data_IF_258359404030
#
_entry.id   IF_258359404030
#
_cell.length_a   1.000
_cell.length_b   1.000
_cell.length_c   1.000
_cell.angle_alpha   90.00
_cell.angle_beta   90.00
_cell.angle_gamma   90.00
#
_symmetry.space_group_name_H-M   'P 1'
#
loop_
_entity.id
_entity.type
_entity.pdbx_description
1 polymer ?
#
# COMPACT_ATOMS: atom_id res chain seq x y z
N UNK A 1 2.27 9.96 0.65
CA UNK A 1 1.40 9.09 1.01
C UNK A 1 0.01 8.73 -0.33
N UNK A 2 -0.53 8.25 -1.24
CA UNK A 2 -1.13 8.23 -2.16
C UNK A 2 -2.41 7.61 -1.87
N UNK A 3 -3.64 7.60 -3.51
CA UNK A 3 -4.23 6.30 -3.66
C UNK A 3 -3.90 6.09 -5.00
N UNK A 4 -3.84 5.22 -5.30
CA UNK A 4 -3.92 4.54 -6.91
C UNK A 4 -5.16 4.70 -7.50
N UNK A 5 -5.81 5.68 -8.25
CA UNK A 5 -7.43 5.51 -8.66
C UNK A 5 -7.19 6.38 -10.26
N UNK A 6 -7.04 5.10 -11.41
CA UNK A 6 -6.54 5.59 -12.73
C UNK A 6 -7.89 5.39 -12.86
N UNK A 7 -8.34 6.38 -14.09
CA UNK A 7 -9.66 5.77 -15.27
C UNK A 7 -10.76 6.31 -14.42
N UNK A 8 -12.30 5.96 -14.84
CA UNK A 8 -13.49 5.86 -14.76
C UNK A 8 -13.70 4.89 -13.77
N UNK A 9 -13.16 3.74 -14.17
CA UNK A 9 -13.19 2.32 -13.78
C UNK A 9 -11.91 1.92 -12.90
N UNK A 10 -12.01 1.64 -11.41
CA UNK A 10 -10.71 1.25 -10.92
C UNK A 10 -10.83 -0.27 -10.12
N UNK A 11 -10.17 -0.93 -9.88
CA UNK A 11 -10.10 -2.17 -9.57
C UNK A 11 -9.80 -1.93 -7.81
N UNK A 12 -10.39 -2.34 -6.82
CA UNK A 12 -10.46 -2.20 -5.63
C UNK A 12 -9.03 -2.67 -4.76
N UNK A 13 -8.51 -3.73 -5.37
CA UNK A 13 -6.79 -4.41 -5.23
C UNK A 13 -5.79 -3.52 -6.10
N UNK A 14 -4.56 -4.01 -5.24
CA UNK A 14 -3.65 -4.16 -6.33
C UNK A 14 -2.45 -4.50 -5.71
N UNK A 15 -1.55 -4.90 -6.59
CA UNK A 15 -0.07 -6.06 -5.81
C UNK A 15 0.86 -5.18 -6.04
N UNK A 16 1.99 -5.39 -5.02
CA UNK A 16 3.29 -4.98 -5.37
C UNK A 16 4.59 -5.78 -4.49
N UNK A 17 5.26 -6.98 -5.99
CA UNK A 17 6.06 -7.64 -5.40
C UNK A 17 7.49 -7.05 -5.24
N UNK A 18 8.56 -7.48 -4.30
CA UNK A 18 9.67 -6.55 -3.85
C UNK A 18 11.09 -7.79 -4.69
N UNK A 19 11.44 -7.01 -5.20
CA UNK A 19 12.52 -7.47 -6.26
C UNK A 19 14.17 -7.05 -5.81
N UNK A 20 14.14 -6.55 -4.51
CA UNK A 20 15.94 -6.04 -4.02
C UNK A 20 15.54 -6.75 -2.86
N UNK A 21 16.86 -7.24 -2.00
CA UNK A 21 17.15 -7.47 -0.99
C UNK A 21 17.09 -6.46 -0.41
N UNK A 22 16.33 -6.30 1.62
CA UNK A 22 16.58 -5.32 2.74
C UNK A 22 17.69 -5.83 3.32
N UNK A 23 18.38 -4.33 3.44
CA UNK A 23 19.32 -4.42 4.31
C UNK A 23 20.41 -4.97 3.69
N UNK A 24 20.71 -5.44 2.43
CA UNK A 24 22.03 -5.47 1.26
C UNK A 24 21.74 -5.09 0.31
N UNK A 25 20.75 -4.38 -0.44
CA UNK A 25 20.65 -4.23 -1.38
C UNK A 25 20.19 -2.44 -1.29
N UNK A 26 19.34 -2.07 0.22
CA UNK A 26 19.45 -0.84 0.15
C UNK A 26 18.68 -0.78 1.59
N UNK A 27 18.77 0.27 2.13
CA UNK A 27 18.30 0.62 3.83
C UNK A 27 16.79 1.44 3.49
N UNK A 28 16.24 1.58 4.70
CA UNK A 28 14.64 1.98 4.43
C UNK A 28 13.62 1.65 3.81
N UNK A 29 13.01 2.93 3.34
CA UNK A 29 12.00 2.22 2.23
C UNK A 29 10.92 1.45 2.16
N UNK A 30 10.62 1.11 3.64
CA UNK A 30 9.02 0.49 4.30
C UNK A 30 7.68 0.75 3.52
N UNK A 31 7.17 -0.01 2.99
CA UNK A 31 5.93 0.12 2.62
C UNK A 31 4.83 0.33 3.62
N UNK A 32 4.50 1.78 3.12
CA UNK A 32 3.40 2.68 4.46
C UNK A 32 1.69 2.44 4.15
N UNK A 33 1.33 1.61 4.83
CA UNK A 33 -0.20 1.67 4.69
C UNK A 33 -0.61 3.05 6.04
N UNK A 34 -1.36 3.35 5.47
CA UNK A 34 -2.52 4.42 6.42
C UNK A 34 -4.10 3.80 6.25
N UNK A 35 -4.46 3.96 7.61
CA UNK A 35 -6.35 3.42 7.89
C UNK A 35 -6.43 4.22 8.75
N UNK A 36 -7.87 5.07 7.82
CA UNK A 36 -8.28 6.11 8.40
C UNK A 36 -9.59 6.14 9.40
N UNK A 37 -9.82 6.15 10.39
CA UNK A 37 -11.14 5.48 10.99
C UNK A 37 -11.44 6.81 11.37
N UNK A 38 -13.12 6.51 11.17
CA UNK A 38 -13.88 8.01 11.68
C UNK A 38 -13.88 8.53 12.91
N UNK A 39 -13.84 9.52 13.41
CA UNK A 39 -13.82 10.33 14.55
C UNK A 39 -12.75 10.20 15.50
N UNK A 40 -11.65 9.11 15.25
CA UNK A 40 -10.25 8.61 15.11
C UNK A 40 -9.48 9.09 14.82
N UNK A 41 -8.13 8.76 15.51
CA UNK A 41 -6.55 8.74 14.38
C UNK A 41 -6.69 7.63 13.89
N UNK A 42 -5.96 8.09 12.64
CA UNK A 42 -5.59 7.30 11.38
C UNK A 42 -4.21 6.47 12.12
N UNK A 43 -4.33 4.93 11.58
CA UNK A 43 -3.69 4.07 12.06
C UNK A 43 -2.66 3.78 10.97
N UNK A 44 -1.63 4.33 11.08
CA UNK A 44 0.06 4.23 10.14
C UNK A 44 0.88 2.83 10.68
N UNK A 45 0.71 1.83 9.41
CA UNK A 45 1.62 0.60 9.75
C UNK A 45 2.74 0.98 8.85
N UNK A 46 4.36 0.86 8.96
CA UNK A 46 5.11 0.83 8.18
C UNK A 46 5.79 -0.63 8.25
N UNK A 47 5.93 -1.43 6.69
CA UNK A 47 5.95 -2.93 6.40
C UNK A 47 6.90 -3.20 5.97
N UNK A 48 7.86 -4.15 5.87
CA UNK A 48 9.31 -4.54 5.34
C UNK A 48 9.06 -5.94 5.04
N UNK A 49 9.77 -6.20 3.40
CA UNK A 49 9.35 -7.21 2.74
C UNK A 49 10.58 -7.47 2.64
N UNK A 50 10.96 -9.01 2.26
CA UNK A 50 12.68 -9.63 1.78
C UNK A 50 11.98 -9.93 0.12
N UNK A 51 12.77 -10.20 -0.64
CA UNK A 51 13.04 -10.12 -2.21
C UNK A 51 12.41 -11.67 -2.33
N UNK A 52 11.44 -11.37 -3.24
CA UNK A 52 10.08 -12.79 -3.59
C UNK A 52 8.78 -12.74 -2.95
N UNK A 53 8.80 -11.66 -2.01
CA UNK A 53 7.62 -11.34 -1.16
C UNK A 53 6.55 -10.54 -2.13
N UNK A 54 5.24 -10.57 -1.69
CA UNK A 54 4.48 -9.60 -1.72
C UNK A 54 3.60 -9.16 -1.30
N UNK A 55 2.64 -8.04 -1.39
CA UNK A 55 1.44 -7.99 -0.38
C UNK A 55 0.41 -7.09 -1.64
N UNK A 56 -0.75 -7.97 -1.13
CA UNK A 56 -2.24 -7.36 -1.90
C UNK A 56 -2.75 -6.41 -0.73
N UNK A 57 -2.71 -5.41 -1.63
CA UNK A 57 -3.45 -4.30 -0.62
C UNK A 57 -4.76 -3.32 -1.41
N UNK A 58 -5.38 -2.47 -0.66
CA UNK A 58 -6.65 -1.68 -0.94
C UNK A 58 -6.45 -0.71 -1.91
N UNK A 59 -6.61 -0.12 -3.01
CA UNK A 59 -6.18 0.81 -4.28
C UNK A 59 -6.90 2.33 -3.48
N UNK A 60 -7.70 2.19 -2.41
CA UNK A 60 -8.58 3.54 -1.86
C UNK A 60 -9.04 3.36 -0.83
N UNK A 61 -9.99 2.04 -0.19
CA UNK A 61 -10.91 1.69 0.32
C UNK A 61 -10.49 0.45 0.77
N UNK A 62 -10.97 -0.31 2.18
CA UNK A 62 -10.94 -1.96 2.71
C UNK A 62 -12.35 -1.62 3.40
N UNK A 63 -13.50 -3.17 3.43
CA UNK A 63 -14.42 -2.88 4.22
C UNK A 63 -13.91 -3.35 5.66
N UNK A 64 -14.43 -2.36 6.64
CA UNK A 64 -14.51 -2.63 8.06
C UNK A 64 -15.26 -2.99 8.53
N UNK A 65 -15.28 -3.98 9.80
CA UNK A 65 -16.46 -4.56 10.47
C UNK A 65 -16.61 -3.49 11.79
N UNK A 66 -17.93 -2.70 11.53
CA UNK A 66 -18.66 -1.91 12.62
C UNK A 66 -19.56 -2.39 13.25
N UNK A 67 -20.10 -1.49 14.47
CA UNK A 67 -21.17 -1.67 15.06
C UNK A 67 -22.70 -2.13 14.42
N UNK A 68 -22.77 -1.15 13.40
CA UNK A 68 -23.77 -1.22 12.13
C UNK A 68 -23.63 -1.35 10.79
N UNK A 69 -22.99 -3.00 11.13
CA UNK A 69 -22.47 -3.75 9.76
C UNK A 69 -21.09 -3.09 9.15
N UNK A 70 -20.74 -3.11 7.71
CA UNK A 70 -19.34 -3.10 7.79
C UNK A 70 -19.57 -1.57 6.77
N UNK A 71 -18.31 -0.64 7.19
CA UNK A 71 -18.12 0.31 6.82
C UNK A 71 -16.78 0.53 5.25
N UNK A 72 -16.73 1.24 5.05
CA UNK A 72 -15.68 1.57 4.06
C UNK A 72 -14.22 2.25 4.78
N UNK A 73 -13.47 2.25 5.26
CA UNK A 73 -12.08 2.54 5.47
C UNK A 73 -11.57 3.17 4.31
N UNK A 74 -10.91 4.19 4.19
CA UNK A 74 -10.27 4.84 3.77
C UNK A 74 -8.92 4.80 3.76
N UNK A 75 -8.13 3.91 2.73
CA UNK A 75 -6.89 3.44 2.92
C UNK A 75 -5.69 4.12 1.94
N UNK A 76 -4.53 4.58 2.77
CA UNK A 76 -3.46 5.29 1.56
C UNK A 76 -2.30 4.48 1.98
N UNK A 77 -1.59 4.85 0.89
CA UNK A 77 0.05 3.63 0.95
C UNK A 77 0.87 4.98 -0.07
N UNK A 78 2.70 4.40 0.74
CA UNK A 78 3.46 4.73 0.31
C UNK A 78 4.24 4.22 0.60
N UNK A 79 5.60 4.73 0.16
CA UNK A 79 7.20 4.35 0.81
C UNK A 79 7.85 5.12 1.27
N UNK A 80 8.40 4.60 2.71
CA UNK A 80 9.00 5.80 3.33
C UNK A 80 10.12 5.93 2.78
N UNK A 81 11.28 7.07 3.13
CA UNK A 81 12.50 7.18 2.42
C UNK A 81 13.81 6.23 2.84
N UNK A 82 13.92 6.15 1.27
CA UNK A 82 15.40 5.32 1.01
C UNK A 82 16.34 5.92 1.31
N UNK A 83 17.28 5.80 2.36
CA UNK A 83 18.41 6.03 3.02
C UNK A 83 19.75 5.78 2.15
N UNK A 84 19.69 4.47 1.65
CA UNK A 84 20.98 4.22 0.88
C UNK A 84 20.26 3.03 -0.26
N UNK A 85 21.02 3.15 -1.10
CA UNK A 85 21.27 1.87 -2.49
C UNK A 85 19.60 2.33 -2.92
N UNK A 86 19.28 1.26 -3.95
CA UNK A 86 18.06 1.18 -4.81
C UNK A 86 17.56 -0.03 -4.27
N UNK A 87 15.96 0.70 -4.37
CA UNK A 87 14.94 -0.47 -4.35
C UNK A 87 14.02 -0.78 -5.34
N UNK A 88 13.69 -1.78 -5.87
CA UNK A 88 12.92 -2.15 -6.62
C UNK A 88 11.56 -2.76 -6.81
N UNK A 89 10.82 -2.52 -7.56
CA UNK A 89 9.33 -3.22 -6.89
C UNK A 89 8.60 -3.35 -8.04
N UNK A 90 7.87 -4.46 -8.39
CA UNK A 90 6.79 -4.68 -9.60
C UNK A 90 5.81 -4.20 -8.90
N UNK A 91 4.65 -3.37 -9.62
CA UNK A 91 3.57 -2.93 -9.19
C UNK A 91 2.76 -3.27 -10.31
N UNK A 92 1.58 -4.28 -9.70
CA UNK A 92 0.66 -4.93 -11.16
C UNK A 92 -0.79 -3.66 -10.13
N UNK A 93 -1.38 -3.32 -11.44
CA UNK A 93 -2.51 -2.24 -11.15
C UNK A 93 -3.55 -2.93 -12.36
N UNK A 94 -4.56 -3.70 -11.62
CA UNK A 94 -5.43 -4.20 -12.43
C UNK A 94 -6.82 -3.59 -13.14
N UNK A 95 -5.92 -1.93 -13.63
CA UNK A 95 -7.62 -1.64 -14.18
C UNK A 95 -6.60 -0.62 -15.00
N UNK A 96 -7.68 0.06 -16.28
CA UNK A 96 -7.62 1.06 -17.38
C UNK A 96 -6.95 2.02 -16.56
N UNK A 97 -5.31 2.27 -16.46
CA UNK A 97 -5.04 3.95 -16.61
C UNK A 97 -4.37 4.32 -18.28
N UNK A 98 -5.88 5.04 -18.19
CA UNK A 98 -5.57 6.08 -19.52
C UNK A 98 -4.18 7.27 -19.33
#
# INVERSE_FOLDING_TARGET
>A
LHQDLYGEIAFPLQLTCFLSRRDVDYDGGEFLLVEQRPRAQSIGCALTFEQGEAIVFATSHRPVRGTRGYYRATMRHGVSRVHRGARYTLGVIFHDAK
#
